data_IF_819957833020
#
_entry.id   IF_819957833020
#
_cell.length_a   1.000
_cell.length_b   1.000
_cell.length_c   1.000
_cell.angle_alpha   90.00
_cell.angle_beta   90.00
_cell.angle_gamma   90.00
#
_symmetry.space_group_name_H-M   'P 1'
#
loop_
_entity.id
_entity.type
_entity.pdbx_description
1 polymer ?
#
# COMPACT_ATOMS: atom_id res chain seq x y z
N UNK A 1 62.01 46.35 3.01
CA UNK A 1 61.37 46.35 3.94
C UNK A 1 59.86 45.98 3.80
N UNK A 2 59.35 44.15 3.31
CA UNK A 2 58.30 44.09 3.11
C UNK A 2 57.30 43.50 4.04
N UNK A 3 55.91 44.23 4.57
CA UNK A 3 55.46 43.62 5.32
C UNK A 3 54.46 43.07 4.61
N UNK A 4 54.41 41.98 5.24
CA UNK A 4 53.29 40.90 4.49
C UNK A 4 52.21 41.04 5.32
N UNK A 5 51.24 41.38 4.23
CA UNK A 5 49.51 41.22 5.13
C UNK A 5 49.06 39.46 4.85
N UNK A 6 48.57 38.77 5.79
CA UNK A 6 47.86 37.37 5.89
C UNK A 6 46.59 37.60 6.04
N UNK A 7 46.13 37.73 4.80
CA UNK A 7 44.88 37.81 5.06
C UNK A 7 43.79 36.48 4.96
N UNK A 8 43.42 36.23 5.98
CA UNK A 8 43.14 34.66 6.90
C UNK A 8 41.45 34.78 5.93
N UNK A 9 41.26 34.00 4.88
CA UNK A 9 40.02 33.80 4.66
C UNK A 9 39.95 32.43 4.90
N UNK A 10 39.19 32.67 6.24
CA UNK A 10 38.07 31.61 7.00
C UNK A 10 37.13 30.97 5.62
N UNK A 11 37.03 30.46 4.69
CA UNK A 11 36.07 29.63 3.96
C UNK A 11 35.28 28.54 4.58
N UNK A 12 34.15 29.23 5.58
CA UNK A 12 32.83 28.16 5.90
C UNK A 12 32.04 27.97 4.42
N UNK A 13 32.63 26.56 4.56
CA UNK A 13 31.93 25.43 3.40
C UNK A 13 30.66 25.34 4.18
N UNK A 14 29.54 25.60 4.25
CA UNK A 14 28.59 24.80 4.94
C UNK A 14 27.87 24.05 3.70
N UNK A 15 28.39 22.60 4.52
CA UNK A 15 27.66 21.23 3.63
C UNK A 15 26.23 21.59 4.12
N UNK A 16 24.95 21.41 2.69
CA UNK A 16 24.22 20.89 2.99
C UNK A 16 24.06 19.20 3.13
N UNK A 17 23.43 19.40 4.42
CA UNK A 17 23.17 17.94 5.00
C UNK A 17 22.03 17.64 4.07
N UNK A 18 21.84 17.09 2.87
CA UNK A 18 20.80 16.53 2.60
C UNK A 18 20.11 15.73 3.25
N UNK A 19 19.01 15.52 3.74
CA UNK A 19 18.17 14.49 4.86
C UNK A 19 17.33 14.22 3.69
N UNK A 20 17.54 12.59 2.82
CA UNK A 20 16.80 11.59 2.20
C UNK A 20 15.69 12.48 2.90
N UNK A 21 14.56 12.62 2.69
CA UNK A 21 12.81 12.58 2.92
C UNK A 21 12.32 10.92 2.46
N UNK A 22 11.90 10.64 3.58
CA UNK A 22 10.97 8.97 3.44
C UNK A 22 10.43 9.28 2.35
N UNK A 23 10.55 8.22 1.17
CA UNK A 23 9.61 8.39 0.17
C UNK A 23 8.71 6.82 -0.35
N UNK A 24 7.81 6.60 -0.46
CA UNK A 24 6.91 5.47 -0.69
C UNK A 24 6.43 5.46 -1.98
N UNK A 25 6.31 4.96 -3.22
CA UNK A 25 5.36 4.62 -4.36
C UNK A 25 4.25 3.15 -4.04
N UNK A 26 3.64 3.44 -4.15
CA UNK A 26 2.38 2.08 -4.62
C UNK A 26 1.76 2.86 -5.81
N UNK A 27 2.19 0.99 -6.41
CA UNK A 27 1.37 1.00 -8.27
C UNK A 27 0.49 0.18 -7.87
N UNK A 28 -0.60 -0.35 -8.99
CA UNK A 28 -1.41 -0.65 -9.49
C UNK A 28 -1.15 -1.52 -10.69
N UNK A 29 -1.40 -3.14 -11.03
CA UNK A 29 -1.54 -3.42 -12.16
C UNK A 29 -2.90 -4.73 -12.10
N UNK A 30 -3.97 -3.75 -12.69
CA UNK A 30 -5.46 -4.41 -12.51
C UNK A 30 -5.56 -4.98 -13.63
N UNK A 31 -5.09 -6.19 -14.07
CA UNK A 31 -5.58 -7.53 -14.71
C UNK A 31 -6.65 -7.83 -15.18
N UNK A 32 -7.55 -7.74 -14.19
CA UNK A 32 -8.83 -8.36 -14.12
C UNK A 32 -9.93 -7.67 -15.23
N UNK A 33 -9.57 -6.16 -15.85
CA UNK A 33 -10.49 -5.77 -17.13
C UNK A 33 -11.62 -5.21 -15.89
N UNK A 34 -11.85 -5.24 -14.90
CA UNK A 34 -12.92 -4.69 -14.18
C UNK A 34 -12.37 -4.24 -12.65
N UNK A 35 -13.32 -3.91 -11.85
CA UNK A 35 -12.55 -3.22 -10.33
C UNK A 35 -12.17 -1.89 -10.64
N UNK A 36 -12.11 -1.23 -9.63
CA UNK A 36 -10.76 -0.24 -9.20
C UNK A 36 -10.40 -0.12 -7.89
N UNK A 37 -9.17 -0.56 -8.23
CA UNK A 37 -7.47 -0.38 -6.99
C UNK A 37 -8.46 0.52 -6.00
N UNK A 38 -8.54 0.21 -4.68
CA UNK A 38 -8.25 1.29 -3.52
C UNK A 38 -7.39 0.99 -2.96
N UNK A 39 -6.62 2.42 -2.49
CA UNK A 39 -5.65 2.39 -1.56
C UNK A 39 -6.26 3.11 -0.26
N UNK A 40 -5.86 2.38 0.79
CA UNK A 40 -6.63 3.48 2.06
C UNK A 40 -5.93 3.34 3.32
N UNK A 41 -6.04 4.66 4.25
CA UNK A 41 -4.91 4.48 5.46
C UNK A 41 -6.43 5.22 6.37
N UNK A 42 -6.62 4.99 7.82
CA UNK A 42 -7.33 5.45 8.59
C UNK A 42 -8.73 5.49 7.93
N UNK A 43 -9.18 4.78 7.28
CA UNK A 43 -10.77 5.04 6.74
C UNK A 43 -10.93 6.16 5.14
N UNK A 44 -9.74 6.68 4.93
CA UNK A 44 -9.69 7.72 3.88
C UNK A 44 -9.12 7.02 2.90
N UNK A 45 -10.26 6.96 1.93
CA UNK A 45 -9.13 6.78 0.38
C UNK A 45 -7.91 7.50 0.04
N UNK A 46 -6.92 7.33 0.06
CA UNK A 46 -5.92 8.15 -1.01
C UNK A 46 -5.68 7.34 -2.18
N UNK A 47 -6.10 6.47 -2.81
CA UNK A 47 -5.91 6.17 -4.74
C UNK A 47 -6.98 5.32 -4.51
N UNK A 48 -7.29 5.57 -6.25
CA UNK A 48 -8.85 4.31 -6.70
C UNK A 48 -7.89 4.24 -7.86
N UNK A 49 -6.66 3.79 -8.13
CA UNK A 49 -6.22 2.94 -9.12
C UNK A 49 -5.06 3.84 -9.71
N UNK A 50 -4.74 4.78 -9.66
CA UNK A 50 -3.42 5.88 -9.92
C UNK A 50 -2.09 5.85 -8.85
N UNK A 51 -1.29 5.78 -9.22
CA UNK A 51 0.19 5.46 -8.75
C UNK A 51 0.06 6.15 -7.16
N UNK A 52 0.29 5.77 -6.40
CA UNK A 52 -0.05 7.18 -4.75
C UNK A 52 1.72 6.73 -4.37
N UNK A 53 2.41 8.38 -4.28
CA UNK A 53 3.54 8.87 -3.75
C UNK A 53 3.31 9.32 -2.39
N UNK A 54 4.05 8.66 -1.48
CA UNK A 54 3.90 8.80 0.25
C UNK A 54 5.17 9.74 0.23
N UNK A 55 4.92 10.56 0.73
CA UNK A 55 6.19 11.71 1.43
C UNK A 55 6.70 11.54 2.71
N UNK A 56 6.59 10.32 3.24
CA UNK A 56 6.81 9.68 4.79
C UNK A 56 5.83 8.42 4.76
N UNK A 57 6.35 7.76 6.07
CA UNK A 57 5.84 6.33 5.89
C UNK A 57 4.40 5.98 5.88
N UNK A 58 3.67 4.90 5.14
CA UNK A 58 2.56 4.27 5.00
C UNK A 58 2.64 3.49 6.37
N UNK A 59 2.17 3.59 7.40
CA UNK A 59 1.95 3.16 8.34
C UNK A 59 0.29 2.59 8.24
N UNK A 60 0.22 1.18 8.14
CA UNK A 60 -1.38 -0.03 8.31
C UNK A 60 -2.15 0.65 7.52
N UNK A 61 -1.66 0.91 6.46
CA UNK A 61 -2.38 0.95 4.72
C UNK A 61 -3.13 -0.47 4.24
N UNK A 62 -4.00 -0.29 3.98
CA UNK A 62 -4.95 -1.53 2.93
C UNK A 62 -5.08 -0.99 1.31
N UNK A 63 -5.03 -2.52 1.22
CA UNK A 63 -5.40 -2.09 -0.70
C UNK A 63 -5.89 -3.26 -0.50
N UNK A 64 -6.70 -3.47 -1.64
CA UNK A 64 -8.27 -4.59 -2.31
C UNK A 64 -8.77 -3.83 -3.92
N UNK A 65 -9.25 -4.56 -4.85
CA UNK A 65 -9.40 -4.33 -5.90
C UNK A 65 -11.23 -4.44 -5.44
N UNK A 66 -11.93 -3.42 -5.73
CA UNK A 66 -13.00 -3.02 -5.63
C UNK A 66 -13.89 -3.50 -6.41
N UNK A 67 -15.04 -4.45 -6.46
CA UNK A 67 -15.55 -5.56 -7.50
C UNK A 67 -17.23 -4.81 -7.43
N UNK A 68 -17.42 -3.70 -6.17
CA UNK A 68 -18.75 -3.69 -5.74
C UNK A 68 -19.46 -4.29 -4.48
N UNK A 69 -18.60 -5.75 -4.23
CA UNK A 69 -18.75 -6.41 -3.15
C UNK A 69 -17.88 -6.02 -1.52
N UNK A 70 -17.09 -5.48 -2.26
CA UNK A 70 -16.33 -4.84 -0.62
C UNK A 70 -16.53 -4.20 0.10
N UNK A 71 -17.02 -4.27 1.31
CA UNK A 71 -16.97 -2.98 1.88
C UNK A 71 -15.98 -2.03 2.26
N UNK A 72 -15.74 -0.91 3.03
CA UNK A 72 -14.68 0.32 2.59
C UNK A 72 -13.50 0.02 3.33
N UNK A 73 -13.27 -1.03 4.06
CA UNK A 73 -12.42 -1.87 4.61
C UNK A 73 -11.92 -2.83 4.14
N UNK A 74 -12.65 -3.25 3.00
CA UNK A 74 -11.54 -4.44 2.62
C UNK A 74 -12.53 -5.64 2.97
N UNK A 75 -13.66 -5.46 3.55
CA UNK A 75 -14.31 -6.78 3.82
C UNK A 75 -14.68 -7.69 2.86
N UNK A 76 -15.09 -8.56 2.59
CA UNK A 76 -15.54 -9.48 1.41
C UNK A 76 -14.67 -9.17 0.67
N UNK A 77 -13.34 -8.96 0.84
CA UNK A 77 -12.19 -9.06 -0.89
C UNK A 77 -10.77 -9.32 -0.03
N UNK A 78 -10.00 -9.59 -0.97
CA UNK A 78 -8.49 -10.10 -0.83
C UNK A 78 -8.24 -9.04 -0.56
N UNK A 79 -7.43 -8.62 0.78
CA UNK A 79 -6.79 -7.91 1.56
C UNK A 79 -5.04 -7.86 1.41
N UNK A 80 -4.70 -6.44 0.60
CA UNK A 80 -3.37 -6.24 1.19
C UNK A 80 -3.08 -5.44 2.27
N UNK A 81 -2.53 -5.72 3.35
CA UNK A 81 -1.75 -4.63 4.45
C UNK A 81 -0.59 -4.40 4.11
N UNK A 82 -0.19 -3.47 4.28
CA UNK A 82 1.34 -2.96 4.77
C UNK A 82 1.49 -1.40 5.31
N UNK A 83 2.64 -1.73 5.65
CA UNK A 83 3.77 -0.28 6.42
C UNK A 83 4.66 -0.41 5.71
N UNK A 84 4.82 0.78 4.84
CA UNK A 84 5.97 1.14 4.20
C UNK A 84 6.88 2.17 5.15
N UNK A 85 8.25 1.56 5.63
CA UNK A 85 9.10 2.43 6.50
C UNK A 85 10.47 2.50 6.11
N UNK A 86 11.06 3.22 6.05
CA UNK A 86 12.46 3.14 6.47
C UNK A 86 13.14 2.50 7.45
N UNK A 87 13.68 1.61 7.67
CA UNK A 87 13.92 0.51 8.67
C UNK A 87 14.97 1.52 9.95
N UNK A 88 14.95 1.59 11.21
CA UNK A 88 15.13 2.35 12.59
C UNK A 88 16.21 1.24 12.83
N UNK A 89 15.81 -0.18 12.97
CA UNK A 89 15.94 -1.17 13.65
C UNK A 89 16.38 -2.64 12.80
N UNK A 90 17.26 -3.57 13.20
CA UNK A 90 17.00 -4.53 12.54
C UNK A 90 15.41 -5.36 12.73
N UNK A 91 14.58 -5.29 11.64
CA UNK A 91 13.35 -5.74 11.80
C UNK A 91 12.06 -4.98 11.79
N UNK A 92 12.58 -3.59 11.79
CA UNK A 92 11.88 -2.54 12.05
C UNK A 92 11.39 -1.59 10.84
N UNK A 93 11.69 -2.37 9.43
CA UNK A 93 11.53 -1.70 7.86
C UNK A 93 10.17 -1.94 7.20
N UNK A 94 10.30 -2.02 6.18
CA UNK A 94 9.27 -2.33 5.74
C UNK A 94 8.07 -3.51 5.53
N UNK A 95 7.16 -4.31 5.90
CA UNK A 95 6.47 -5.75 5.83
C UNK A 95 5.19 -5.25 5.12
N UNK A 96 4.26 -6.37 4.50
CA UNK A 96 3.11 -6.23 3.56
C UNK A 96 2.79 -7.99 3.28
N UNK A 97 1.42 -8.05 3.60
CA UNK A 97 1.46 -9.59 3.54
C UNK A 97 -0.47 -9.29 3.43
N UNK A 98 -0.47 -10.67 2.60
CA UNK A 98 -2.29 -10.75 2.15
C UNK A 98 -2.93 -11.16 3.04
N UNK A 99 -4.42 -10.81 3.61
CA UNK A 99 -4.99 -11.15 4.74
C UNK A 99 -6.19 -11.27 4.22
N UNK A 100 -6.73 -12.89 4.46
CA UNK A 100 -8.21 -13.62 4.53
C UNK A 100 -8.64 -14.18 5.30
N UNK A 101 -8.42 -13.22 7.09
CA UNK A 101 -8.89 -13.48 8.26
C UNK A 101 -10.21 -12.83 7.83
N UNK A 102 -11.69 -13.84 8.43
CA UNK A 102 -12.91 -13.43 8.24
C UNK A 102 -12.92 -12.06 9.28
N UNK A 103 -13.84 -10.59 8.60
CA UNK A 103 -14.32 -10.98 7.47
C UNK A 103 -14.36 -10.75 5.56
N UNK A 104 -12.41 -10.87 6.20
CA UNK A 104 -12.12 -10.86 4.74
C UNK A 104 -12.27 -11.90 4.06
N UNK A 105 -12.27 -12.06 2.58
CA UNK A 105 -12.60 -13.40 2.17
C UNK A 105 -11.46 -13.44 0.57
N UNK A 106 -11.36 -14.37 0.03
CA UNK A 106 -10.73 -14.17 -1.44
C UNK A 106 -12.18 -13.35 -2.40
N UNK A 107 -11.61 -12.79 -3.29
CA UNK A 107 -12.03 -12.07 -4.05
C UNK A 107 -11.64 -12.30 -5.93
N UNK A 108 -10.77 -11.83 -5.30
CA UNK A 108 -9.52 -11.81 -6.94
C UNK A 108 -8.32 -12.45 -6.32
N UNK A 109 -7.45 -12.97 -7.47
CA UNK A 109 -6.16 -13.74 -7.43
C UNK A 109 -5.64 -12.36 -7.07
N UNK A 110 -4.87 -12.17 -6.18
CA UNK A 110 -3.95 -10.52 -5.69
C UNK A 110 -2.42 -11.31 -5.66
N UNK A 111 -1.47 -10.19 -6.02
CA UNK A 111 -0.21 -10.58 -5.73
C UNK A 111 0.73 -9.14 -5.36
N UNK A 112 1.58 -8.51 -4.62
CA UNK A 112 2.64 -7.93 -4.26
C UNK A 112 3.76 -8.17 -5.05
N UNK A 113 4.56 -6.89 -5.31
CA UNK A 113 5.58 -7.14 -4.57
C UNK A 113 6.64 -6.07 -4.93
N UNK A 114 7.55 -5.87 -3.75
CA UNK A 114 8.84 -4.72 -3.52
C UNK A 114 9.04 -4.38 -4.53
N UNK A 115 9.84 -3.23 -5.35
CA UNK A 115 10.85 -2.82 -6.09
C UNK A 115 11.26 -1.41 -5.60
N UNK A 116 12.22 -1.08 -5.93
CA UNK A 116 13.73 0.46 -5.78
C UNK A 116 13.79 -0.59 -4.18
N UNK A 117 14.05 -1.60 -4.17
CA UNK A 117 14.61 -2.65 -2.70
C UNK A 117 13.56 -3.62 -2.61
N UNK A 118 14.61 -4.26 -2.37
CA UNK A 118 13.98 -5.60 -1.92
C UNK A 118 13.64 -5.82 -3.36
N UNK A 119 13.40 -6.26 -4.49
CA UNK A 119 13.06 -5.65 -5.79
C UNK A 119 12.60 -7.47 -6.03
N UNK A 120 11.50 -7.68 -6.34
CA UNK A 120 10.71 -8.47 -6.83
C UNK A 120 10.59 -10.04 -5.25
N UNK A 121 10.48 -9.54 -4.49
CA UNK A 121 10.31 -10.27 -2.52
C UNK A 121 8.84 -9.45 -2.64
N UNK A 122 7.78 -10.89 -2.82
CA UNK A 122 6.41 -10.57 -2.41
C UNK A 122 6.08 -11.64 -2.04
N UNK A 123 4.11 -11.71 -1.89
CA UNK A 123 3.45 -12.89 -2.17
C UNK A 123 2.41 -12.63 -3.30
N UNK A 124 2.04 -13.86 -3.14
CA UNK A 124 1.12 -14.31 -4.37
C UNK A 124 0.15 -15.07 -3.75
N UNK A 125 -1.33 -15.00 -4.02
CA UNK A 125 -2.56 -15.71 -3.54
C UNK A 125 -3.35 -15.38 -4.86
N UNK A 126 -3.57 -16.84 -5.03
CA UNK A 126 -4.80 -17.48 -6.67
C UNK A 126 -5.44 -17.87 -6.39
N UNK A 127 -5.79 -18.41 -4.79
CA UNK A 127 -7.07 -18.91 -4.50
C UNK A 127 -7.28 -18.57 -3.01
N UNK A 128 -8.85 -19.11 -2.62
CA UNK A 128 -9.64 -18.98 -1.33
C UNK A 128 -8.11 -19.92 -0.40
N UNK A 129 -7.56 -20.24 -0.79
CA UNK A 129 -6.75 -22.02 -0.37
C UNK A 129 -5.33 -21.43 0.18
N UNK A 130 -4.48 -20.67 -0.70
CA UNK A 130 -3.45 -19.89 -0.83
C UNK A 130 -2.33 -19.83 0.39
N UNK A 131 -1.28 -20.22 0.56
CA UNK A 131 -0.34 -20.44 1.73
C UNK A 131 0.61 -19.84 2.02
N UNK A 132 0.12 -18.25 1.18
CA UNK A 132 0.83 -16.99 1.43
C UNK A 132 0.17 -15.86 1.77
N UNK A 133 -1.37 -16.09 2.58
CA UNK A 133 -1.65 -15.48 2.90
C UNK A 133 -2.65 -15.68 4.75
N UNK A 134 -3.00 -14.57 5.75
CA UNK A 134 -3.28 -14.78 6.83
C UNK A 134 -4.41 -15.45 6.75
N UNK A 135 -5.10 -16.20 7.36
CA UNK A 135 -5.98 -16.84 7.73
C UNK A 135 -6.42 -16.38 9.41
N UNK A 136 -5.45 -16.48 9.82
CA UNK A 136 -5.52 -16.38 11.44
C UNK A 136 -4.32 -15.15 11.91
N UNK A 137 -4.99 -14.80 12.71
CA UNK A 137 -3.86 -13.49 12.89
C UNK A 137 -2.35 -13.93 13.68
N UNK A 138 -1.95 -15.48 14.07
CA UNK A 138 -1.06 -15.77 14.57
C UNK A 138 0.06 -16.39 12.81
N UNK A 139 -0.46 -15.80 12.07
CA UNK A 139 0.30 -16.70 10.64
C UNK A 139 1.50 -15.92 10.30
N UNK A 140 2.10 -15.10 11.14
CA UNK A 140 3.24 -13.92 11.02
C UNK A 140 4.26 -14.38 9.95
N UNK A 141 4.01 -15.98 9.24
CA UNK A 141 5.85 -16.70 8.79
C UNK A 141 5.03 -16.09 7.10
N UNK A 142 3.94 -15.69 6.91
CA UNK A 142 3.22 -14.83 5.38
C UNK A 142 3.78 -13.96 5.37
N UNK A 143 4.34 -12.95 6.05
CA UNK A 143 4.34 -11.52 6.13
C UNK A 143 6.08 -10.94 5.29
N UNK A 144 5.94 -10.21 4.35
CA UNK A 144 6.99 -9.88 3.45
C UNK A 144 7.87 -8.62 4.12
N UNK A 145 9.00 -9.49 4.72
CA UNK A 145 9.61 -8.10 5.19
C UNK A 145 10.39 -7.76 4.26
N UNK A 146 11.42 -6.56 4.03
CA UNK A 146 12.12 -5.49 3.83
C UNK A 146 12.80 -4.57 4.71
N UNK A 147 13.97 -4.92 4.63
CA UNK A 147 14.56 -3.71 5.50
C UNK A 147 15.78 -2.65 4.79
N UNK A 148 15.26 -1.82 3.34
CA UNK A 148 15.49 -1.33 2.66
C UNK A 148 15.21 0.35 2.94
N UNK A 149 16.02 1.08 2.74
CA UNK A 149 15.15 2.42 2.71
C UNK A 149 14.17 2.77 1.27
N UNK A 150 13.15 3.31 1.31
CA UNK A 150 12.34 4.21 0.09
C UNK A 150 11.84 2.81 -0.60
N UNK A 151 12.03 1.89 0.14
CA UNK A 151 10.98 1.21 -0.74
C UNK A 151 9.92 1.17 -1.31
N UNK A 152 9.29 0.94 -2.45
CA UNK A 152 8.15 0.99 -3.38
C UNK A 152 7.34 -0.64 -3.90
N UNK A 153 5.89 -0.49 -3.67
CA UNK A 153 5.16 -1.41 -3.98
C UNK A 153 3.99 -1.42 -4.88
N UNK A 154 4.39 -2.70 -5.73
CA UNK A 154 3.57 -2.68 -7.40
C UNK A 154 2.60 -4.07 -6.49
N UNK A 155 1.53 -3.90 -6.64
CA UNK A 155 0.26 -4.71 -6.25
C UNK A 155 -0.54 -5.03 -7.59
N UNK A 156 -0.58 -6.76 -7.99
CA UNK A 156 -0.96 -7.05 -9.06
C UNK A 156 -2.73 -7.38 -8.66
N UNK A 157 -3.52 -7.63 -9.70
CA UNK A 157 -4.68 -8.25 -9.58
C UNK A 157 -5.15 -8.67 -10.60
N UNK A 158 -5.72 -10.23 -10.68
CA UNK A 158 -5.46 -11.12 -11.67
C UNK A 158 -4.51 -10.84 -12.88
N UNK A 159 -3.50 -10.85 -11.89
CA UNK A 159 -1.72 -11.53 -12.60
C UNK A 159 -1.94 -13.13 -12.35
N UNK A 160 -2.95 -13.76 -13.47
CA UNK A 160 -2.44 -15.26 -13.75
C UNK A 160 -1.14 -15.92 -13.36
N UNK A 161 -1.26 -16.88 -12.34
CA UNK A 161 -0.03 -17.31 -12.22
C UNK A 161 1.26 -17.13 -12.51
N UNK A 162 2.33 -15.82 -12.59
CA UNK A 162 3.65 -15.60 -13.11
C UNK A 162 4.21 -16.89 -11.98
N UNK A 163 4.04 -17.45 -11.82
CA UNK A 163 5.12 -18.83 -11.65
C UNK A 163 6.11 -19.20 -12.92
N UNK A 164 6.16 -17.85 -13.78
CA UNK A 164 7.62 -18.32 -14.39
C UNK A 164 8.17 -17.35 -14.39
N UNK A 165 8.57 -16.42 -13.09
CA UNK A 165 9.90 -16.39 -12.88
C UNK A 165 11.10 -17.73 -13.11
N UNK A 166 10.97 -17.86 -14.37
CA UNK A 166 11.87 -18.46 -14.69
C UNK A 166 13.14 -18.03 -14.68
N UNK A 167 13.97 -18.63 -13.69
CA UNK A 167 15.30 -18.02 -13.42
C UNK A 167 15.80 -17.82 -15.14
N UNK A 168 15.98 -16.89 -15.82
CA UNK A 168 17.40 -16.99 -16.97
C UNK A 168 18.77 -17.45 -17.16
N UNK A 169 18.91 -18.47 -16.03
CA UNK A 169 20.13 -19.04 -16.07
C UNK A 169 20.11 -20.63 -17.03
N UNK A 170 20.19 -20.08 -18.29
CA UNK A 170 20.78 -21.31 -19.37
C UNK A 170 20.62 -20.46 -20.40
N UNK A 171 22.18 -20.51 -20.84
CA UNK A 171 22.49 -19.45 -22.12
C UNK A 171 22.61 -20.72 -23.31
N UNK A 172 21.38 -20.40 -23.62
CA UNK A 172 21.20 -21.61 -24.65
C UNK A 172 21.83 -20.99 -26.22
N UNK A 173 22.92 -21.50 -26.61
CA UNK A 173 23.42 -21.32 -27.30
C UNK A 173 22.44 -21.56 -28.71
N UNK A 174 22.67 -19.92 -29.53
CA UNK A 174 22.04 -20.22 -30.69
C UNK A 174 22.23 -21.24 -31.95
N UNK A 175 21.29 -21.96 -32.19
CA UNK A 175 21.38 -22.52 -33.53
C UNK A 175 20.95 -21.80 -34.73
N UNK A 176 21.95 -22.08 -35.96
CA UNK A 176 22.04 -20.91 -36.95
C UNK A 176 21.06 -21.96 -37.73
N UNK A 177 19.96 -20.31 -37.89
CA UNK A 177 18.83 -20.42 -38.90
C UNK A 177 19.74 -20.09 -40.38
N UNK A 178 18.81 -21.23 -41.30
CA UNK A 178 18.87 -21.09 -42.52
C UNK A 178 17.55 -20.59 -43.24
N UNK A 179 17.83 -19.76 -44.32
CA UNK A 179 16.92 -18.62 -44.49
C UNK A 179 15.59 -19.10 -45.53
N UNK A 180 14.52 -18.65 -44.98
CA UNK A 180 12.94 -19.57 -45.74
C UNK A 180 12.06 -18.11 -46.34
N UNK A 181 12.06 -17.42 -46.92
CA UNK A 181 11.57 -16.29 -47.21
C UNK A 181 10.25 -16.93 -48.36
N UNK A 182 8.75 -16.83 -47.49
CA UNK A 182 7.77 -16.33 -48.23
C UNK A 182 6.47 -15.79 -47.99
N UNK A 183 6.23 -14.79 -49.09
CA UNK A 183 4.96 -13.75 -48.65
C UNK A 183 3.85 -14.32 -48.86
N UNK A 184 3.05 -13.71 -48.04
CA UNK A 184 1.37 -13.42 -48.67
C UNK A 184 0.43 -12.55 -47.54
N UNK A 185 -0.08 -11.57 -48.12
CA UNK A 185 -0.95 -10.70 -47.83
C UNK A 185 -2.37 -11.08 -47.71
N UNK A 186 -3.35 -10.66 -47.31
CA UNK A 186 -4.37 -9.67 -47.84
C UNK A 186 -4.79 -8.69 -47.16
N UNK A 187 -4.88 -7.68 -47.04
CA UNK A 187 -6.09 -6.25 -47.27
C UNK A 187 -7.17 -7.28 -46.63
N UNK A 188 -8.05 -6.31 -45.81
CA UNK A 188 -9.83 -5.56 -46.05
C UNK A 188 -10.13 -4.99 -44.98
N UNK A 189 -10.54 -4.24 -45.49
CA UNK A 189 -11.13 -3.07 -44.83
C UNK A 189 -12.74 -2.92 -44.33
N UNK A 190 -12.92 -2.24 -43.16
CA UNK A 190 -14.18 -1.85 -43.50
C UNK A 190 -14.22 -0.99 -41.87
N UNK A 191 -15.23 0.50 -42.15
CA UNK A 191 -16.13 0.91 -40.72
C UNK A 191 -16.56 0.57 -39.77
N UNK A 192 -16.66 1.16 -39.38
CA UNK A 192 -16.96 3.14 -38.78
C UNK A 192 -18.61 3.31 -37.98
N UNK A 193 -18.27 4.09 -37.30
CA UNK A 193 -19.81 4.58 -36.88
C UNK A 193 -20.18 4.75 -35.37
N UNK A 194 -19.54 6.26 -34.76
CA UNK A 194 -20.70 6.79 -33.68
C UNK A 194 -21.31 6.55 -32.67
N UNK A 195 -20.72 7.88 -31.67
CA UNK A 195 -21.27 8.35 -30.77
C UNK A 195 -23.06 7.36 -30.27
N UNK A 196 -23.08 8.22 -29.41
CA UNK A 196 -23.66 9.00 -28.41
C UNK A 196 -23.95 9.44 -26.79
N UNK A 197 -23.72 10.34 -26.78
CA UNK A 197 -23.83 11.02 -25.09
C UNK A 197 -25.09 11.19 -24.91
N UNK A 198 -25.79 11.00 -23.28
CA UNK A 198 -26.57 11.87 -22.51
C UNK A 198 -25.92 12.04 -21.41
N UNK A 199 -25.79 13.36 -20.96
CA UNK A 199 -26.75 14.34 -20.11
C UNK A 199 -27.03 13.60 -18.93
N UNK A 200 -26.68 14.71 -18.18
CA UNK A 200 -26.92 14.98 -16.42
C UNK A 200 -28.57 15.50 -16.71
N UNK A 201 -28.53 14.91 -15.25
CA UNK A 201 -29.31 16.13 -14.19
C UNK A 201 -29.55 15.53 -12.52
N UNK A 202 -29.20 15.95 -11.78
CA UNK A 202 -29.13 17.65 -11.09
C UNK A 202 -29.03 17.26 -9.89
N UNK A 203 -27.99 18.09 -9.07
CA UNK A 203 -27.64 17.99 -7.66
C UNK A 203 -29.09 18.41 -6.86
N UNK A 204 -29.38 17.60 -5.59
CA UNK A 204 -29.77 17.75 -4.37
C UNK A 204 -29.11 18.05 -3.31
N UNK A 205 -29.39 19.62 -3.03
CA UNK A 205 -28.66 19.53 -1.86
C UNK A 205 -29.66 19.54 -0.37
N UNK A 206 -29.18 19.27 0.60
CA UNK A 206 -30.20 18.97 1.81
C UNK A 206 -29.07 19.41 2.98
N UNK A 207 -29.44 20.45 3.50
CA UNK A 207 -28.77 21.32 4.63
C UNK A 207 -28.40 20.94 5.62
N UNK A 208 -27.52 21.22 6.40
CA UNK A 208 -27.47 21.16 7.68
C UNK A 208 -28.10 21.51 8.66
N UNK A 209 -28.30 21.34 10.15
CA UNK A 209 -28.50 21.96 10.94
C UNK A 209 -27.36 22.45 12.01
N UNK A 210 -26.75 23.28 12.23
CA UNK A 210 -26.13 24.31 13.36
C UNK A 210 -26.19 23.74 14.79
N UNK A 211 -25.54 23.32 15.28
CA UNK A 211 -25.82 23.70 16.83
C UNK A 211 -24.06 23.78 17.62
N UNK A 212 -24.27 25.18 18.05
CA UNK A 212 -23.85 26.39 19.00
C UNK A 212 -23.85 25.31 20.34
N UNK A 213 -22.28 25.45 20.80
CA UNK A 213 -22.30 25.26 22.08
C UNK A 213 -21.02 26.07 23.12
N UNK A 214 -20.91 27.33 23.74
CA UNK A 214 -20.33 27.76 24.77
C UNK A 214 -18.77 26.88 24.70
N UNK A 215 -18.07 28.07 24.71
CA UNK A 215 -17.23 28.72 25.33
C UNK A 215 -17.31 28.38 26.98
N UNK A 216 -15.61 27.61 26.83
CA UNK A 216 -15.60 27.89 28.64
C UNK A 216 -14.11 27.98 28.53
N UNK A 217 -13.28 29.06 28.99
CA UNK A 217 -12.01 29.48 29.17
C UNK A 217 -11.17 28.96 30.41
N UNK A 218 -10.49 27.75 30.73
CA UNK A 218 -9.49 27.68 31.48
C UNK A 218 -8.10 27.53 31.39
N UNK A 219 -7.68 28.88 32.34
CA UNK A 219 -6.05 28.66 32.41
C UNK A 219 -5.64 27.76 33.14
N UNK A 220 -4.56 26.58 32.20
CA UNK A 220 -4.19 26.10 33.17
C UNK A 220 -2.72 26.33 33.22
N UNK A 221 -1.75 27.05 33.85
CA UNK A 221 -0.08 27.15 34.03
C UNK A 221 0.54 25.76 34.47
N UNK A 222 1.59 25.46 33.71
CA UNK A 222 2.76 24.27 34.15
C UNK A 222 2.30 22.90 34.14
N UNK A 223 3.28 22.81 33.28
CA UNK A 223 4.55 21.47 33.41
C UNK A 223 4.54 20.52 32.04
N UNK A 224 6.07 20.77 31.33
CA UNK A 224 6.26 20.21 30.44
C UNK A 224 7.25 19.03 30.41
N UNK A 225 7.44 18.39 31.59
CA UNK A 225 8.26 17.79 31.80
C UNK A 225 7.68 15.91 31.67
N UNK A 226 6.65 15.94 32.37
CA UNK A 226 6.14 14.64 32.65
C UNK A 226 4.94 13.82 31.48
N UNK A 227 5.16 14.32 30.63
CA UNK A 227 4.04 13.59 29.69
C UNK A 227 4.66 12.92 28.53
N UNK A 228 5.72 12.37 28.39
CA UNK A 228 6.21 11.03 27.71
C UNK A 228 6.06 10.10 28.34
N UNK A 229 6.11 9.77 29.31
CA UNK A 229 5.93 8.01 29.67
C UNK A 229 4.47 7.64 30.21
N UNK A 230 3.69 8.39 30.09
CA UNK A 230 2.34 8.22 30.41
C UNK A 230 1.41 7.29 28.96
N UNK A 231 1.88 7.70 27.84
CA UNK A 231 1.28 7.65 26.64
C UNK A 231 2.17 5.68 25.87
N UNK A 232 2.90 5.54 26.36
CA UNK A 232 3.04 4.11 25.64
C UNK A 232 2.48 3.34 26.75
N UNK A 233 2.44 3.51 27.95
CA UNK A 233 1.26 2.66 28.93
C UNK A 233 -0.15 2.87 28.52
N UNK A 234 -0.73 3.66 28.06
CA UNK A 234 -2.01 3.87 27.68
C UNK A 234 -2.49 3.17 25.91
N UNK A 235 -1.78 2.39 25.48
CA UNK A 235 -1.49 2.24 23.97
C UNK A 235 -2.04 0.65 24.35
N UNK A 236 -1.30 -0.05 25.24
CA UNK A 236 -0.99 -1.76 25.17
C UNK A 236 -3.07 -1.71 26.21
N UNK A 237 -3.55 -0.83 26.49
CA UNK A 237 -4.68 -1.64 27.23
C UNK A 237 -5.88 -0.86 26.13
N UNK A 238 -5.91 -0.26 25.29
CA UNK A 238 -7.01 0.27 24.47
C UNK A 238 -6.78 -1.41 23.42
N UNK A 239 -5.80 -1.68 22.85
CA UNK A 239 -5.64 -3.44 22.41
C UNK A 239 -6.41 -4.39 22.97
N UNK A 240 -6.13 -4.87 24.24
CA UNK A 240 -6.27 -5.82 25.47
C UNK A 240 -7.87 -6.14 24.81
N UNK A 241 -8.64 -3.93 25.40
CA UNK A 241 -10.34 -4.40 25.89
C UNK A 241 -10.93 -4.36 24.35
N UNK A 242 -10.44 -4.33 23.38
CA UNK A 242 -11.03 -4.64 22.00
C UNK A 242 -11.17 -5.71 21.56
N UNK A 243 -10.11 -6.92 22.19
CA UNK A 243 -10.43 -8.07 22.17
C UNK A 243 -11.17 -9.02 22.64
N UNK A 244 -11.41 -8.19 23.62
CA UNK A 244 -12.45 -8.22 25.27
C UNK A 244 -13.88 -8.67 24.97
N UNK A 245 -14.14 -7.54 24.45
CA UNK A 245 -15.63 -7.65 23.92
C UNK A 245 -16.05 -8.73 22.88
N UNK A 246 -15.18 -9.27 22.03
CA UNK A 246 -16.00 -9.66 20.80
C UNK A 246 -15.85 -11.47 21.63
N UNK A 247 -15.40 -11.77 22.54
CA UNK A 247 -15.58 -12.84 23.37
C UNK A 247 -16.57 -13.26 24.14
N UNK A 248 -17.38 -12.33 24.06
CA UNK A 248 -18.67 -12.48 25.35
C UNK A 248 -19.78 -12.45 24.97
N UNK A 249 -20.11 -12.07 23.38
CA UNK A 249 -21.07 -12.14 22.60
C UNK A 249 -21.05 -13.48 21.99
N UNK A 250 -20.24 -14.93 22.35
CA UNK A 250 -20.35 -15.72 21.58
C UNK A 250 -21.12 -16.96 22.16
N UNK A 251 -21.59 -16.61 23.70
CA UNK A 251 -22.51 -17.45 24.76
C UNK A 251 -23.58 -17.05 25.03
N UNK A 252 -24.57 -16.18 24.38
CA UNK A 252 -25.40 -16.01 24.62
C UNK A 252 -26.73 -16.06 23.36
N UNK A 253 -26.86 -16.87 22.59
CA UNK A 253 -27.49 -17.23 21.52
C UNK A 253 -27.85 -18.52 21.15
N UNK A 254 -28.13 -19.07 22.55
CA UNK A 254 -28.99 -21.01 21.71
C UNK A 254 -30.11 -20.85 22.82
N UNK A 255 -31.59 -20.33 22.14
CA UNK A 255 -32.94 -20.70 22.83
C UNK A 255 -33.57 -20.79 21.76
#
# INVERSE_FOLDING_TARGET
MILSTVIWVLSALAGAVVVGAEKHTVRFDNRCGYGTPHLLKNGAILSQGEEYVSDGSLDSTIAYLQTGNCNLNGEGCTLVEMTLVNPTCPGCGSSVDISLIPPLAFSVSTSFSYFNGCDGQGAVCNSENCTTAFYIPSDNHVQVQCEENNVDLLISFCAEGSSTYVKVDEVVTPPSLSVGAAATRPKTAVMGSTASVPQHPSATSSSHPSATTAASKKKCKKSRSQRRDSVAAKRSESFLKFHRRHAKNRLGSGH
#
